data_IF_206153379038
#
_entry.id   IF_206153379038
#
_cell.length_a   1.000
_cell.length_b   1.000
_cell.length_c   1.000
_cell.angle_alpha   90.00
_cell.angle_beta   90.00
_cell.angle_gamma   90.00
#
_symmetry.space_group_name_H-M   'P 1'
#
loop_
_entity.id
_entity.type
_entity.pdbx_description
1 polymer ?
#
# COMPACT_ATOMS: atom_id res chain seq x y z
N UNK A 1 1.62 13.10 -2.28
CA UNK A 1 0.70 12.41 -2.92
C UNK A 1 1.46 10.80 -3.29
N UNK A 2 0.15 9.72 -3.28
CA UNK A 2 1.09 8.53 -3.55
C UNK A 2 0.95 7.98 -5.41
N UNK A 3 1.60 7.39 -5.51
CA UNK A 3 1.23 6.81 -7.19
C UNK A 3 0.99 5.63 -7.06
N UNK A 4 0.54 5.41 -8.38
CA UNK A 4 0.48 3.83 -8.70
C UNK A 4 1.45 3.32 -8.73
N UNK A 5 1.68 1.72 -8.39
CA UNK A 5 2.98 1.31 -7.92
C UNK A 5 3.62 1.24 -6.90
N UNK A 6 3.77 2.44 -6.20
CA UNK A 6 4.05 2.52 -5.01
C UNK A 6 3.91 1.47 -3.91
N UNK A 7 4.77 1.14 -3.15
CA UNK A 7 4.61 0.25 -1.82
C UNK A 7 4.15 1.15 -0.37
N UNK A 8 3.09 0.67 -0.06
CA UNK A 8 2.74 1.67 1.17
C UNK A 8 2.59 0.45 2.06
N UNK A 9 2.73 0.97 4.18
CA UNK A 9 2.06 0.27 4.57
C UNK A 9 0.90 1.07 5.19
N UNK A 10 -0.14 -0.16 5.06
CA UNK A 10 -1.34 0.27 5.48
C UNK A 10 -1.62 0.32 6.90
N UNK A 11 -1.73 1.41 8.08
CA UNK A 11 -1.56 1.64 9.44
C UNK A 11 -2.84 0.47 10.10
N UNK A 12 -3.77 0.65 9.34
CA UNK A 12 -5.48 0.30 9.89
C UNK A 12 -5.29 -1.17 9.70
N UNK A 13 -4.88 -1.89 8.92
CA UNK A 13 -4.33 -3.14 8.83
C UNK A 13 -2.91 -3.88 9.28
N UNK A 14 -1.90 -2.77 9.45
CA UNK A 14 -0.90 -3.42 9.78
C UNK A 14 -0.05 -4.15 8.47
N UNK A 15 -1.05 -4.10 7.53
CA UNK A 15 -0.01 -5.21 5.79
C UNK A 15 0.61 -4.01 5.34
N UNK A 16 1.53 -4.51 4.26
CA UNK A 16 2.32 -3.80 3.21
C UNK A 16 1.49 -4.14 1.91
N UNK A 17 1.26 -3.38 1.24
CA UNK A 17 0.10 -2.97 -0.32
C UNK A 17 0.78 -2.24 -1.07
N UNK A 18 0.42 -2.49 -2.43
CA UNK A 18 0.85 -1.65 -3.47
C UNK A 18 -0.11 -1.02 -4.23
N UNK A 19 0.18 0.49 -4.46
CA UNK A 19 -0.94 0.98 -4.36
C UNK A 19 -1.47 0.78 -6.33
N UNK A 20 -2.95 0.49 -6.47
CA UNK A 20 -3.48 0.20 -7.88
C UNK A 20 -3.43 0.97 -8.72
N UNK A 21 -4.55 1.64 -7.87
CA UNK A 21 -5.43 3.29 -8.12
C UNK A 21 -5.70 4.45 -7.30
N UNK A 22 -5.67 5.10 -7.91
CA UNK A 22 -5.53 6.65 -7.39
C UNK A 22 -7.22 7.25 -7.62
N UNK A 23 -8.27 7.47 -6.69
CA UNK A 23 -9.65 7.60 -7.37
C UNK A 23 -9.74 9.59 -6.25
N UNK A 24 -9.99 9.79 -7.59
CA UNK A 24 -10.36 11.69 -7.04
C UNK A 24 -11.20 12.45 -8.07
N UNK A 25 -11.43 13.82 -7.76
CA UNK A 25 -10.57 14.63 -7.47
C UNK A 25 -10.66 14.48 -5.32
N UNK A 26 -9.96 15.61 -4.82
CA UNK A 26 -9.43 15.17 -3.27
C UNK A 26 -11.47 15.58 -2.69
N UNK A 27 -11.17 14.73 -1.05
CA UNK A 27 -9.92 13.80 -0.67
C UNK A 27 -10.02 12.34 -1.93
N UNK A 28 -8.24 12.01 -1.89
CA UNK A 28 -7.94 11.06 -2.67
C UNK A 28 -8.16 9.52 -1.67
N UNK A 29 -8.99 9.06 -2.41
CA UNK A 29 -9.13 7.07 -1.99
C UNK A 29 -7.65 6.49 -3.01
N UNK A 30 -6.80 5.90 -2.34
CA UNK A 30 -5.73 4.98 -2.58
C UNK A 30 -6.45 3.71 -2.81
N UNK A 31 -6.51 2.61 -3.48
CA UNK A 31 -6.64 1.51 -3.21
C UNK A 31 -5.58 0.53 -3.37
N UNK A 32 -4.95 -0.16 -2.24
CA UNK A 32 -3.82 -0.84 -2.23
C UNK A 32 -4.01 -2.65 -2.49
N UNK A 33 -3.38 -3.37 -2.99
CA UNK A 33 -3.58 -4.50 -3.49
C UNK A 33 -2.58 -5.17 -2.41
N UNK A 34 -3.21 -5.77 -1.59
CA UNK A 34 -2.29 -6.56 -0.69
C UNK A 34 -2.41 -8.38 -0.92
N UNK A 35 -0.79 -8.94 -0.83
CA UNK A 35 -0.73 -10.32 -1.06
C UNK A 35 -0.64 -10.70 0.17
N UNK A 36 -1.74 -11.96 0.64
CA UNK A 36 -2.22 -12.55 1.99
C UNK A 36 -1.32 -13.56 1.81
N UNK A 37 -0.91 -14.44 0.84
CA UNK A 37 -0.28 -15.92 0.98
C UNK A 37 -0.02 -16.11 -0.50
N UNK A 38 0.27 -17.45 -0.59
CA UNK A 38 0.78 -18.13 -1.74
C UNK A 38 -0.44 -18.13 -2.51
N UNK A 39 -1.37 -19.49 -1.91
CA UNK A 39 -2.21 -19.87 -2.67
C UNK A 39 -3.95 -18.55 -1.97
N UNK A 40 -3.50 -17.59 -1.55
CA UNK A 40 -4.55 -16.62 -1.30
C UNK A 40 -4.87 -15.51 -2.19
N UNK A 41 -6.13 -15.35 -2.28
CA UNK A 41 -6.80 -14.33 -3.27
C UNK A 41 -6.18 -13.20 -2.74
N UNK A 42 -5.70 -12.20 -3.53
CA UNK A 42 -5.11 -11.12 -2.96
C UNK A 42 -6.52 -9.53 -2.86
N UNK A 43 -6.04 -9.45 -1.43
CA UNK A 43 -6.98 -8.34 -0.64
C UNK A 43 -6.66 -6.86 -1.25
N UNK A 44 -8.30 -6.38 -1.47
CA UNK A 44 -8.17 -4.53 -2.00
C UNK A 44 -8.63 -3.84 -1.01
N UNK A 45 -7.86 -3.12 -0.72
CA UNK A 45 -8.06 -1.95 0.59
C UNK A 45 -8.10 -0.46 0.06
N UNK A 46 -9.09 -0.05 0.41
CA UNK A 46 -9.38 1.59 0.09
C UNK A 46 -9.24 2.33 1.11
N UNK A 47 -7.85 3.18 1.23
CA UNK A 47 -7.12 4.12 2.08
C UNK A 47 -7.49 5.47 1.76
N UNK A 48 -7.18 6.34 2.67
CA UNK A 48 -7.24 7.54 2.78
C UNK A 48 -5.49 8.01 2.77
N UNK A 49 -4.67 8.78 2.32
CA UNK A 49 -3.48 8.98 2.68
C UNK A 49 -2.73 9.08 3.39
N UNK A 50 -3.62 9.31 4.92
CA UNK A 50 -3.31 9.54 6.09
C UNK A 50 -2.95 8.33 7.05
N UNK A 51 -3.84 7.28 6.15
CA UNK A 51 -4.03 5.56 6.80
C UNK A 51 -2.72 4.86 6.41
N UNK A 52 -1.45 5.60 5.24
CA UNK A 52 -0.59 5.07 4.71
C UNK A 52 0.77 5.53 5.29
N UNK A 53 1.82 4.40 4.93
CA UNK A 53 3.05 5.25 4.97
C UNK A 53 4.16 4.74 4.61
N UNK A 54 5.36 5.04 4.19
CA UNK A 54 6.46 4.47 3.63
C UNK A 54 7.34 3.12 3.81
N UNK A 55 7.08 2.40 3.88
CA UNK A 55 7.76 0.91 3.79
C UNK A 55 9.32 1.86 3.21
N UNK A 56 10.16 1.27 4.82
CA UNK A 56 11.79 1.43 4.54
C UNK A 56 12.32 0.57 3.14
N UNK A 57 12.93 1.50 2.42
CA UNK A 57 13.94 0.58 1.22
C UNK A 57 14.11 -0.88 2.20
N UNK A 58 14.53 -1.79 1.64
CA UNK A 58 15.27 -3.24 2.26
C UNK A 58 16.46 -2.92 2.77
N UNK A 59 17.43 -2.15 3.69
CA UNK A 59 18.57 -1.72 4.20
C UNK A 59 19.35 -3.31 3.69
N UNK A 60 19.59 -2.97 2.75
CA UNK A 60 20.76 -3.92 2.38
C UNK A 60 22.35 -4.43 3.19
N UNK A 61 21.89 -4.96 4.10
CA UNK A 61 22.88 -5.31 5.05
C UNK A 61 24.32 -6.29 3.93
N UNK A 62 24.96 -5.51 3.48
CA UNK A 62 26.41 -5.93 2.76
C UNK A 62 26.93 -6.60 3.64
N UNK A 63 27.08 -7.88 3.52
CA UNK A 63 27.77 -8.68 4.71
C UNK A 63 29.27 -8.69 4.02
#
# INVERSE_FOLDING_TARGET
MWEVGETAWDVKSGRTGEIVQVTGPAPYIYRLRVVTGPHEPPLMLYRYARELRRVAPPVSRRT
#
